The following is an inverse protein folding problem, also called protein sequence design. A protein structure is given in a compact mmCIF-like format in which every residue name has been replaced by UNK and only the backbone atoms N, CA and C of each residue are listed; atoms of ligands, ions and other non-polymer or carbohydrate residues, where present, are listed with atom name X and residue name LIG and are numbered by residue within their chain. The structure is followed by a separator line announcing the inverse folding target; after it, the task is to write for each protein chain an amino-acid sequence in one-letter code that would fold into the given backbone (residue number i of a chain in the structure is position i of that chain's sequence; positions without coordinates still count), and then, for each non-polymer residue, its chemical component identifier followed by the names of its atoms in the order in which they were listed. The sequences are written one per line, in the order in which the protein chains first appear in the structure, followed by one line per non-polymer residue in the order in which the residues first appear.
data_IF_968769273691
#
_entry.id   IF_968769273691
#
_cell.length_a   1.000
_cell.length_b   1.000
_cell.length_c   1.000
_cell.angle_alpha   90.00
_cell.angle_beta   90.00
_cell.angle_gamma   90.00
#
_symmetry.space_group_name_H-M   'P 1'
#
loop_
_entity.id
_entity.type
_entity.pdbx_description
1 polymer ?
#
# COMPACT_ATOMS: atom_id res chain seq x y z
N UNK A 1 -47.11 -27.22 -12.08
CA UNK A 1 -47.88 -28.41 -10.88
C UNK A 1 -46.80 -29.49 -10.35
N UNK A 2 -46.03 -28.96 -9.39
CA UNK A 2 -45.85 -30.10 -8.25
C UNK A 2 -45.42 -29.84 -7.29
N UNK A 3 -45.55 -30.87 -5.93
CA UNK A 3 -45.44 -30.26 -4.14
C UNK A 3 -44.57 -31.47 -3.76
N UNK A 4 -43.75 -30.70 -2.74
CA UNK A 4 -43.59 -31.80 -1.47
C UNK A 4 -42.39 -31.25 -1.05
N UNK A 5 -42.22 -30.21 0.33
CA UNK A 5 -42.34 -30.51 1.34
C UNK A 5 -41.52 -31.82 1.86
N UNK A 6 -40.85 -32.15 2.99
CA UNK A 6 -40.82 -30.84 4.49
C UNK A 6 -39.31 -31.56 5.00
N UNK A 7 -38.75 -30.57 5.69
CA UNK A 7 -38.40 -31.41 7.37
C UNK A 7 -37.61 -30.04 7.68
N UNK A 8 -37.39 -29.92 9.40
CA UNK A 8 -36.74 -28.54 9.60
C UNK A 8 -36.21 -29.38 11.36
N UNK A 9 -35.12 -28.44 11.60
CA UNK A 9 -34.72 -28.44 12.69
C UNK A 9 -34.45 -29.08 14.33
N UNK A 10 -34.03 -28.68 15.35
CA UNK A 10 -33.32 -28.24 15.72
C UNK A 10 -32.04 -28.57 17.42
N UNK A 11 -31.23 -27.45 17.80
CA UNK A 11 -30.60 -27.45 19.11
C UNK A 11 -29.35 -28.11 19.41
N UNK A 12 -28.23 -27.51 20.07
CA UNK A 12 -28.64 -26.71 21.23
C UNK A 12 -27.39 -25.88 21.70
N UNK A 13 -27.12 -24.74 21.69
CA UNK A 13 -26.96 -24.06 23.12
C UNK A 13 -24.97 -24.29 23.59
N UNK A 14 -24.21 -23.30 23.15
CA UNK A 14 -23.70 -22.66 24.88
C UNK A 14 -22.71 -21.49 24.34
N UNK A 15 -22.80 -20.06 25.42
CA UNK A 15 -21.60 -19.53 25.98
C UNK A 15 -21.59 -19.27 27.19
N UNK A 16 -20.51 -18.79 28.14
CA UNK A 16 -20.90 -17.18 28.30
C UNK A 16 -19.47 -15.70 28.67
N UNK A 17 -19.56 -15.32 27.99
CA UNK A 17 -19.21 -13.84 28.57
C UNK A 17 -17.76 -13.58 29.12
N UNK A 18 -17.36 -12.58 29.93
CA UNK A 18 -16.11 -11.76 29.42
C UNK A 18 -15.21 -11.22 30.90
N UNK A 19 -14.90 -10.25 31.51
CA UNK A 19 -15.16 -8.34 30.58
C UNK A 19 -14.18 -8.21 29.81
N UNK A 20 -13.40 -6.92 29.39
CA UNK A 20 -13.35 -5.44 30.13
C UNK A 20 -13.55 -4.10 29.34
N UNK A 21 -13.59 -3.10 29.58
CA UNK A 21 -13.35 -2.12 29.23
C UNK A 21 -12.46 -0.80 30.30
N UNK A 22 -11.71 0.38 29.53
CA UNK A 22 -12.27 1.78 30.02
C UNK A 22 -12.23 2.58 29.42
N UNK A 23 -12.85 3.85 28.90
CA UNK A 23 -12.55 5.15 29.10
C UNK A 23 -11.59 5.88 27.72
N UNK A 24 -12.17 7.00 27.45
CA UNK A 24 -11.44 8.27 26.81
C UNK A 24 -10.97 8.98 27.62
N UNK A 25 -9.68 9.62 27.15
CA UNK A 25 -9.35 10.47 27.64
C UNK A 25 -8.96 12.05 26.31
N UNK A 26 -8.54 12.71 26.43
CA UNK A 26 -8.56 14.17 25.58
C UNK A 26 -7.50 14.63 25.75
N UNK A 27 -6.99 15.54 24.47
CA UNK A 27 -5.85 16.87 24.07
C UNK A 27 -4.28 16.70 24.03
N UNK A 28 -3.96 17.67 23.06
CA UNK A 28 -2.86 18.20 22.91
C UNK A 28 -1.85 17.74 22.21
N UNK A 29 -1.16 18.28 21.16
CA UNK A 29 -0.14 18.69 20.81
C UNK A 29 1.04 17.76 20.34
N UNK A 30 1.62 18.62 18.94
CA UNK A 30 3.09 17.75 18.19
C UNK A 30 3.96 18.33 18.97
N UNK A 31 4.88 18.01 19.10
CA UNK A 31 6.33 18.54 19.57
C UNK A 31 7.44 19.30 18.11
N UNK A 32 7.13 20.10 17.77
CA UNK A 32 8.05 20.52 17.07
C UNK A 32 9.75 20.13 17.33
N UNK A 33 10.52 19.59 16.39
CA UNK A 33 12.05 18.88 17.14
C UNK A 33 12.88 19.52 16.57
N UNK A 34 13.53 20.75 17.16
CA UNK A 34 14.89 21.54 16.17
C UNK A 34 15.90 20.43 16.11
N UNK A 35 16.47 20.49 14.85
CA UNK A 35 17.96 19.90 14.11
C UNK A 35 18.98 20.18 15.15
N UNK A 36 19.75 19.48 16.12
CA UNK A 36 21.12 19.70 16.28
C UNK A 36 22.26 19.88 15.88
N UNK A 37 22.86 21.21 16.05
CA UNK A 37 24.23 20.78 15.34
C UNK A 37 25.27 19.64 14.92
N UNK A 38 26.17 19.71 13.84
CA UNK A 38 26.76 18.61 13.52
C UNK A 38 28.19 18.33 14.19
N UNK A 39 28.51 17.23 14.91
CA UNK A 39 30.02 17.13 15.29
C UNK A 39 30.09 15.70 15.68
N UNK A 40 28.46 15.66 16.32
CA UNK A 40 28.88 14.07 17.29
C UNK A 40 29.55 12.91 16.52
N UNK A 41 29.32 12.80 15.04
CA UNK A 41 29.74 11.30 14.58
C UNK A 41 30.91 10.78 14.40
N UNK A 42 32.03 12.41 13.77
CA UNK A 42 33.13 12.67 14.00
C UNK A 42 34.15 11.77 15.51
N UNK A 43 33.52 12.39 16.49
CA UNK A 43 34.30 12.05 17.62
C UNK A 43 34.21 10.61 18.07
N UNK A 44 33.04 9.88 17.52
CA UNK A 44 32.60 8.38 17.72
C UNK A 44 34.09 7.52 17.34
N UNK A 45 34.43 7.96 15.95
CA UNK A 45 35.32 7.10 15.19
C UNK A 45 36.94 7.17 15.83
N UNK A 46 37.14 8.04 16.52
CA UNK A 46 38.47 8.52 16.76
C UNK A 46 38.58 7.72 18.83
N UNK A 47 38.23 7.47 19.10
CA UNK A 47 37.55 7.06 20.46
C UNK A 47 38.13 5.51 20.82
N UNK A 48 37.45 4.53 19.82
CA UNK A 48 37.61 2.80 19.22
C UNK A 48 38.70 2.55 19.15
N UNK A 49 39.56 3.40 18.69
CA UNK A 49 41.19 2.93 18.26
C UNK A 49 42.21 2.88 19.45
N UNK A 50 41.85 2.91 20.86
CA UNK A 50 43.37 3.03 21.07
C UNK A 50 42.53 1.89 22.68
N UNK A 51 42.10 1.21 22.61
CA UNK A 51 42.39 -0.21 23.98
C UNK A 51 41.82 -0.87 23.78
N UNK A 52 42.05 -2.17 22.54
CA UNK A 52 42.35 -3.73 22.96
C UNK A 52 43.04 -4.18 23.60
N UNK A 53 43.14 -4.51 24.99
CA UNK A 53 43.82 -5.02 25.78
C UNK A 53 43.45 -6.93 25.43
N UNK A 54 45.21 -7.17 25.36
CA UNK A 54 44.86 -8.66 24.65
C UNK A 54 44.27 -9.94 26.26
N UNK A 55 43.14 -10.13 26.11
CA UNK A 55 42.75 -10.80 26.99
C UNK A 55 42.80 -12.39 26.56
N UNK A 56 42.80 -13.28 27.66
CA UNK A 56 43.59 -14.59 26.53
C UNK A 56 42.06 -15.22 26.36
N UNK A 57 42.25 -16.27 25.26
CA UNK A 57 40.62 -16.78 24.90
C UNK A 57 40.13 -17.93 25.93
N UNK A 58 38.91 -17.15 25.95
CA UNK A 58 37.68 -17.54 26.61
C UNK A 58 37.22 -18.44 25.45
N UNK A 59 36.07 -19.25 25.20
CA UNK A 59 35.94 -20.10 24.19
C UNK A 59 34.84 -19.53 23.82
N UNK A 60 34.20 -18.36 24.20
CA UNK A 60 33.18 -17.19 23.42
C UNK A 60 34.02 -16.34 22.38
N UNK A 61 34.75 -15.99 22.75
CA UNK A 61 35.51 -14.67 21.90
C UNK A 61 36.20 -15.34 20.91
N UNK A 62 36.60 -16.79 20.44
CA UNK A 62 36.64 -16.88 19.20
C UNK A 62 35.65 -17.00 17.91
N UNK A 63 33.80 -17.48 18.67
CA UNK A 63 32.88 -17.20 18.00
C UNK A 63 32.39 -15.66 17.48
N UNK A 64 32.76 -14.62 18.38
CA UNK A 64 32.75 -13.49 18.09
C UNK A 64 33.90 -12.96 16.82
N UNK A 65 34.99 -13.23 16.90
CA UNK A 65 36.23 -13.06 16.51
C UNK A 65 36.20 -13.59 15.18
N UNK A 66 35.77 -14.74 14.98
CA UNK A 66 35.25 -15.56 13.89
C UNK A 66 34.26 -14.99 12.72
N UNK A 67 33.54 -14.70 13.67
CA UNK A 67 32.08 -13.81 12.70
C UNK A 67 32.86 -12.44 12.41
N UNK A 68 33.49 -11.55 12.92
CA UNK A 68 34.01 -10.10 12.76
C UNK A 68 34.78 -10.85 11.28
N UNK A 69 36.06 -11.49 11.38
CA UNK A 69 36.52 -11.36 10.28
C UNK A 69 35.99 -12.30 9.08
N UNK A 70 34.90 -13.39 9.27
CA UNK A 70 34.02 -13.56 7.97
C UNK A 70 33.40 -12.05 7.33
N UNK A 71 32.68 -11.00 8.37
CA UNK A 71 32.06 -9.98 7.58
C UNK A 71 33.03 -9.55 6.64
N UNK A 72 33.99 -9.13 7.58
CA UNK A 72 35.17 -7.85 6.81
C UNK A 72 35.57 -8.90 5.82
N UNK A 73 35.78 -10.19 5.54
CA UNK A 73 36.39 -10.63 4.25
C UNK A 73 35.31 -10.82 3.01
N UNK A 74 33.98 -10.82 3.27
CA UNK A 74 33.12 -11.11 2.19
C UNK A 74 32.95 -9.26 2.14
N UNK A 75 33.57 -8.56 2.67
CA UNK A 75 33.06 -7.34 2.18
C UNK A 75 34.37 -6.86 1.86
N UNK A 76 35.29 -6.55 2.06
CA UNK A 76 36.58 -7.04 0.98
C UNK A 76 36.67 -8.01 -0.31
N UNK A 77 36.13 -8.67 -0.19
CA UNK A 77 35.58 -9.61 -1.60
C UNK A 77 34.23 -8.82 -2.48
N UNK A 78 33.67 -8.06 -1.91
CA UNK A 78 32.28 -7.71 -2.89
C UNK A 78 33.25 -5.96 -2.94
N UNK A 79 33.94 -5.20 -2.35
CA UNK A 79 35.10 -4.04 -2.46
C UNK A 79 35.89 -4.69 -3.87
N UNK A 80 36.54 -5.52 -3.70
CA UNK A 80 37.64 -5.97 -5.07
C UNK A 80 36.69 -6.46 -6.08
N UNK A 81 35.82 -7.12 -6.25
CA UNK A 81 35.00 -7.47 -6.98
C UNK A 81 34.35 -6.49 -8.04
N UNK A 82 33.67 -5.58 -7.34
CA UNK A 82 32.94 -4.84 -7.65
C UNK A 82 33.34 -3.07 -7.62
N UNK A 83 35.08 -2.99 -8.00
CA UNK A 83 35.78 -2.22 -8.22
C UNK A 83 35.62 -0.89 -9.06
N UNK A 84 35.41 -1.64 -9.74
CA UNK A 84 35.26 -0.84 -11.60
C UNK A 84 33.68 -0.17 -11.55
N UNK A 85 32.58 -0.86 -10.72
CA UNK A 85 31.42 0.03 -10.68
C UNK A 85 31.52 0.52 -10.06
N UNK A 86 32.07 0.86 -8.90
CA UNK A 86 32.51 1.46 -6.79
C UNK A 86 33.26 2.79 -8.03
N UNK A 87 34.02 2.67 -8.95
CA UNK A 87 34.80 4.30 -9.24
C UNK A 87 34.55 4.50 -11.16
N UNK A 88 33.07 4.04 -11.26
CA UNK A 88 32.83 4.10 -12.61
C UNK A 88 32.44 6.42 -12.65
N UNK A 89 32.89 6.97 -13.37
CA UNK A 89 32.39 8.14 -13.03
C UNK A 89 31.45 8.90 -13.13
N UNK A 90 30.91 8.16 -14.09
CA UNK A 90 29.18 8.76 -14.53
C UNK A 90 28.41 8.11 -13.56
N UNK A 91 28.78 7.05 -12.82
CA UNK A 91 27.41 6.78 -12.18
C UNK A 91 26.66 7.61 -11.17
N UNK A 92 26.96 9.01 -10.97
CA UNK A 92 26.54 9.60 -9.89
C UNK A 92 25.89 10.94 -11.04
N UNK A 93 26.31 11.02 -11.78
CA UNK A 93 25.76 12.21 -12.53
C UNK A 93 25.04 11.55 -13.56
N UNK A 94 25.39 10.91 -14.15
CA UNK A 94 24.13 10.41 -15.46
C UNK A 94 23.12 8.81 -14.69
N UNK A 95 23.74 8.17 -14.49
CA UNK A 95 23.15 6.63 -14.38
C UNK A 95 22.35 6.89 -13.11
N UNK A 96 22.15 7.12 -12.37
CA UNK A 96 21.87 7.28 -10.80
C UNK A 96 20.63 8.85 -10.70
N UNK A 97 21.29 10.32 -12.13
CA UNK A 97 20.55 10.62 -12.59
C UNK A 97 18.77 10.63 -12.93
N UNK A 98 19.47 9.75 -13.90
CA UNK A 98 18.44 9.32 -15.08
C UNK A 98 17.32 8.14 -14.41
N UNK A 99 18.02 7.57 -13.44
CA UNK A 99 17.04 6.78 -12.30
C UNK A 99 16.54 7.32 -11.75
N UNK A 100 16.79 8.43 -10.87
CA UNK A 100 15.92 9.45 -9.79
C UNK A 100 14.37 10.07 -10.29
N UNK A 101 15.09 10.12 -12.18
CA UNK A 101 13.86 11.26 -12.67
C UNK A 101 12.83 10.37 -13.43
N UNK A 102 13.22 8.84 -14.03
CA UNK A 102 12.17 8.16 -14.16
C UNK A 102 11.44 7.67 -12.63
N UNK A 103 12.04 7.13 -11.91
CA UNK A 103 11.84 6.88 -10.70
C UNK A 103 10.46 7.93 -10.06
N UNK A 104 11.37 9.52 -10.24
CA UNK A 104 10.22 10.32 -9.81
C UNK A 104 8.45 10.68 -10.45
N UNK A 105 9.17 10.28 -11.92
CA UNK A 105 7.66 10.20 -12.97
C UNK A 105 6.66 9.01 -12.17
N UNK A 106 7.31 8.07 -12.36
CA UNK A 106 6.12 6.74 -11.61
C UNK A 106 5.84 6.86 -10.43
N UNK A 107 6.85 7.41 -9.35
CA UNK A 107 5.92 8.19 -8.02
C UNK A 107 5.10 9.33 -8.13
N UNK A 108 4.98 10.03 -9.34
CA UNK A 108 4.10 11.10 -9.29
C UNK A 108 2.94 10.59 -10.38
N UNK A 109 2.84 9.54 -11.05
CA UNK A 109 1.52 8.88 -11.40
C UNK A 109 1.24 8.50 -10.17
N UNK A 110 1.86 7.70 -9.61
CA UNK A 110 1.35 6.52 -8.44
C UNK A 110 0.93 7.71 -7.04
N UNK A 111 0.93 8.93 -7.02
CA UNK A 111 0.86 9.81 -6.43
C UNK A 111 -0.46 10.67 -6.60
N UNK A 112 -0.61 11.08 -7.81
CA UNK A 112 -2.03 11.70 -8.85
C UNK A 112 -2.77 10.57 -8.74
N UNK A 113 -2.91 9.17 -9.02
CA UNK A 113 -3.96 8.24 -9.02
C UNK A 113 -4.22 8.23 -6.95
N UNK A 114 -3.52 8.29 -6.03
CA UNK A 114 -4.09 8.48 -5.11
C UNK A 114 -4.26 9.76 -4.45
N UNK A 115 -4.40 10.78 -5.11
CA UNK A 115 -5.28 12.19 -4.74
C UNK A 115 -6.19 12.30 -5.37
N UNK A 116 -6.31 11.58 -6.93
CA UNK A 116 -7.72 11.53 -7.39
C UNK A 116 -8.63 10.37 -6.72
N UNK A 117 -7.97 9.48 -6.58
CA UNK A 117 -8.94 8.14 -5.77
C UNK A 117 -9.78 8.68 -4.15
N UNK A 118 -8.99 10.19 -3.44
CA UNK A 118 -9.11 10.50 -2.49
C UNK A 118 -10.57 11.60 -2.90
N UNK A 119 -10.16 12.21 -4.06
CA UNK A 119 -11.59 13.40 -4.24
C UNK A 119 -12.54 12.23 -4.62
N UNK A 120 -12.19 11.22 -5.61
CA UNK A 120 -13.65 10.49 -6.30
C UNK A 120 -14.31 9.88 -5.06
N UNK A 121 -13.99 9.76 -3.91
CA UNK A 121 -14.22 9.03 -2.64
C UNK A 121 -14.89 10.44 -1.75
N UNK A 122 -14.62 11.00 -1.63
CA UNK A 122 -15.26 12.30 -1.14
C UNK A 122 -16.45 12.91 -2.33
N UNK A 123 -16.70 12.61 -3.50
CA UNK A 123 -17.45 13.09 -4.56
C UNK A 123 -18.76 12.13 -4.02
N UNK A 124 -18.37 10.73 -4.03
CA UNK A 124 -19.23 9.80 -3.68
C UNK A 124 -19.54 9.80 -2.53
N UNK A 125 -18.94 10.40 -1.69
CA UNK A 125 -19.70 10.37 0.16
C UNK A 125 -20.95 11.69 -0.05
N UNK A 126 -20.62 12.38 -0.96
CA UNK A 126 -21.23 13.59 -1.07
C UNK A 126 -22.85 13.32 -1.89
N UNK A 127 -22.54 12.57 -2.76
CA UNK A 127 -23.40 11.84 -3.63
C UNK A 127 -24.57 10.98 -3.17
N UNK A 128 -23.79 10.02 -1.83
CA UNK A 128 -24.44 9.06 -1.59
C UNK A 128 -25.86 9.35 -0.96
N UNK A 129 -26.70 10.13 -0.39
CA UNK A 129 -27.69 10.41 0.36
C UNK A 129 -28.46 10.74 -1.25
N UNK A 130 -28.46 11.14 -2.32
CA UNK A 130 -29.49 11.65 -3.35
C UNK A 130 -29.50 10.47 -4.25
N UNK A 131 -28.17 9.44 -4.40
CA UNK A 131 -28.23 8.21 -4.99
C UNK A 131 -29.09 6.58 -4.11
N UNK A 132 -29.57 7.22 -2.92
CA UNK A 132 -30.15 6.41 -2.03
C UNK A 132 -29.04 4.98 -1.20
N UNK A 133 -27.93 5.60 -1.33
CA UNK A 133 -26.97 5.24 -0.75
C UNK A 133 -26.56 4.97 0.95
N UNK A 134 -27.13 4.40 1.75
CA UNK A 134 -27.39 4.42 2.87
C UNK A 134 -26.40 3.60 3.59
N UNK A 135 -25.40 4.33 4.94
CA UNK A 135 -24.88 3.23 5.52
C UNK A 135 -25.32 1.89 6.46
N UNK A 136 -25.30 1.19 6.84
CA UNK A 136 -25.39 0.40 7.69
C UNK A 136 -26.19 0.48 9.60
N UNK A 137 -27.14 0.71 9.81
CA UNK A 137 -27.68 1.01 10.83
C UNK A 137 -27.51 0.08 11.90
N UNK A 138 -26.65 1.59 13.19
CA UNK A 138 -26.51 0.41 14.45
C UNK A 138 -27.43 -0.69 15.03
N UNK A 139 -27.45 -1.24 15.66
CA UNK A 139 -28.54 -2.34 15.94
C UNK A 139 -28.04 -2.86 17.44
N UNK A 140 -29.12 -3.09 18.20
CA UNK A 140 -28.52 -3.64 19.74
C UNK A 140 -29.46 -4.68 19.58
N UNK A 141 -28.81 -5.30 20.53
CA UNK A 141 -29.66 -7.08 20.98
C UNK A 141 -31.53 -6.85 20.71
N UNK A 142 -31.56 -7.96 20.23
CA UNK A 142 -33.02 -8.29 20.32
C UNK A 142 -33.69 -7.29 18.54
N UNK A 143 -32.90 -6.28 18.04
CA UNK A 143 -33.42 -5.40 16.95
C UNK A 143 -33.08 -6.15 15.52
N UNK A 144 -34.21 -6.19 14.93
CA UNK A 144 -33.94 -6.87 13.06
C UNK A 144 -33.36 -5.57 12.77
N UNK A 145 -31.88 -5.74 11.48
CA UNK A 145 -31.44 -4.56 11.10
C UNK A 145 -32.08 -3.76 9.82
N UNK A 146 -32.77 -5.09 8.86
CA UNK A 146 -33.93 -5.21 8.26
C UNK A 146 -34.54 -4.06 8.29
N UNK A 147 -35.65 -4.19 9.59
CA UNK A 147 -36.27 -3.01 9.91
C UNK A 147 -35.79 -1.55 10.05
N UNK A 148 -34.71 -1.10 11.22
CA UNK A 148 -34.21 -0.31 11.10
C UNK A 148 -33.77 0.69 9.32
N UNK A 149 -32.91 -0.53 9.12
CA UNK A 149 -32.42 0.35 7.77
C UNK A 149 -33.70 0.26 6.55
N UNK A 150 -35.04 -0.46 6.83
CA UNK A 150 -36.12 0.14 5.93
C UNK A 150 -36.89 1.69 6.18
N UNK A 151 -36.62 1.70 7.50
CA UNK A 151 -37.14 2.75 8.28
C UNK A 151 -36.06 3.90 7.83
N UNK A 152 -35.03 3.68 7.94
CA UNK A 152 -33.83 4.75 7.38
C UNK A 152 -34.05 5.09 5.81
N UNK A 153 -34.79 4.25 4.89
CA UNK A 153 -34.83 4.46 3.31
C UNK A 153 -36.45 5.02 3.57
N UNK A 154 -37.33 4.86 4.12
CA UNK A 154 -38.36 5.53 4.21
C UNK A 154 -38.28 6.85 4.57
N UNK A 155 -37.25 7.30 5.50
CA UNK A 155 -36.84 8.71 6.00
C UNK A 155 -36.67 9.26 4.79
N UNK A 156 -35.85 8.82 4.42
CA UNK A 156 -34.49 9.40 2.89
C UNK A 156 -35.03 9.52 1.67
N UNK A 157 -36.16 8.38 1.64
CA UNK A 157 -36.63 8.26 -0.02
C UNK A 157 -37.09 9.85 -0.71
N UNK A 158 -37.01 10.67 0.05
CA UNK A 158 -37.75 12.56 -0.80
C UNK A 158 -35.96 12.56 -1.18
N UNK A 159 -35.10 11.90 -0.96
CA UNK A 159 -33.91 12.96 -1.33
C UNK A 159 -33.38 12.06 -2.69
N UNK A 160 -34.04 11.14 -2.91
CA UNK A 160 -33.88 10.30 -4.20
C UNK A 160 -34.21 11.22 -5.57
N UNK A 161 -32.79 11.73 -5.73
CA UNK A 161 -33.32 12.15 -7.31
C UNK A 161 -33.54 12.14 -8.14
N UNK A 162 -33.43 10.85 -9.22
CA UNK A 162 -33.44 10.36 -10.26
C UNK A 162 -35.33 10.02 -10.04
N UNK A 163 -35.86 9.21 -8.95
CA UNK A 163 -37.09 9.10 -8.31
C UNK A 163 -37.88 10.47 -8.79
N UNK A 164 -37.38 10.97 -8.03
CA UNK A 164 -38.38 12.63 -7.93
C UNK A 164 -38.79 12.96 -8.97
N UNK A 165 -37.69 13.41 -9.88
CA UNK A 165 -37.48 13.78 -11.50
C UNK A 165 -37.90 12.53 -12.82
N UNK A 166 -38.18 11.37 -12.29
CA UNK A 166 -39.08 10.70 -12.88
C UNK A 166 -40.51 10.60 -12.42
N UNK A 167 -41.06 11.67 -11.48
CA UNK A 167 -42.56 11.29 -10.87
C UNK A 167 -42.82 12.98 -11.13
N UNK A 168 -41.98 14.03 -11.29
CA UNK A 168 -42.64 15.44 -11.15
C UNK A 168 -41.70 15.95 -12.24
N UNK A 169 -40.63 15.67 -13.24
CA UNK A 169 -40.36 16.10 -14.11
C UNK A 169 -40.63 15.75 -15.46
N UNK A 170 -40.17 16.53 -16.78
CA UNK A 170 -40.27 16.23 -18.59
C UNK A 170 -39.94 14.53 -18.79
N UNK A 171 -39.72 14.09 -19.40
CA UNK A 171 -38.89 12.82 -20.11
C UNK A 171 -37.41 13.36 -20.47
N UNK A 172 -37.62 14.62 -20.46
CA UNK A 172 -35.69 14.89 -21.25
C UNK A 172 -35.32 15.05 -19.87
N UNK A 173 -35.62 16.01 -18.65
CA UNK A 173 -34.84 16.10 -17.41
C UNK A 173 -34.73 14.41 -16.83
N UNK A 174 -35.75 13.29 -17.19
CA UNK A 174 -35.24 11.94 -16.68
C UNK A 174 -34.15 11.78 -17.35
N UNK A 175 -33.98 11.53 -18.55
CA UNK A 175 -32.49 11.01 -19.07
C UNK A 175 -31.39 12.10 -18.88
N UNK A 176 -31.80 13.25 -18.94
CA UNK A 176 -30.74 13.83 -18.10
C UNK A 176 -30.34 13.31 -16.89
N UNK A 177 -30.92 13.22 -15.82
CA UNK A 177 -31.15 13.19 -14.26
C UNK A 177 -30.31 11.56 -14.44
N UNK A 178 -30.78 10.32 -15.26
CA UNK A 178 -30.43 9.15 -15.34
C UNK A 178 -28.71 9.12 -15.78
N UNK A 179 -28.54 10.06 -16.91
CA UNK A 179 -27.23 10.09 -17.55
C UNK A 179 -25.61 10.56 -16.26
N UNK A 180 -26.65 11.55 -15.40
CA UNK A 180 -25.93 12.45 -14.46
C UNK A 180 -25.82 11.04 -13.23
N UNK A 181 -26.22 10.40 -12.67
CA UNK A 181 -26.04 9.60 -12.04
C UNK A 181 -25.23 8.59 -12.27
N UNK A 182 -25.31 7.91 -13.32
CA UNK A 182 -24.34 7.25 -14.07
C UNK A 182 -23.00 7.69 -13.86
N UNK A 183 -22.79 9.05 -14.34
CA UNK A 183 -21.67 10.09 -14.29
C UNK A 183 -20.98 10.26 -12.70
N UNK A 184 -22.31 10.22 -11.64
CA UNK A 184 -22.19 10.54 -10.69
C UNK A 184 -21.06 9.38 -9.63
N UNK A 185 -22.01 8.13 -10.12
CA UNK A 185 -21.58 6.55 -9.61
C UNK A 185 -20.13 5.86 -10.05
N UNK A 186 -19.98 6.46 -11.60
CA UNK A 186 -19.10 5.57 -11.89
C UNK A 186 -17.59 6.31 -11.83
N UNK A 187 -16.53 5.93 -10.52
CA UNK A 187 -15.46 6.61 -10.54
C UNK A 187 -14.70 5.66 -10.88
N UNK A 188 -13.39 5.88 -10.75
CA UNK A 188 -12.16 5.06 -11.15
C UNK A 188 -11.76 3.88 -9.95
N UNK A 189 -12.06 5.13 -8.66
CA UNK A 189 -11.89 4.12 -7.85
C UNK A 189 -12.91 3.18 -6.82
N UNK A 190 -13.72 2.81 -7.83
CA UNK A 190 -14.66 1.63 -7.61
C UNK A 190 -14.18 0.49 -8.06
N UNK A 191 -13.01 0.38 -8.86
CA UNK A 191 -12.58 -0.93 -8.86
C UNK A 191 -11.22 -0.54 -10.32
N UNK A 192 -10.89 0.70 -10.44
CA UNK A 192 -9.89 0.61 -11.96
C UNK A 192 -8.56 1.10 -10.78
N UNK A 193 -7.54 0.69 -11.95
CA UNK A 193 -6.34 1.39 -11.37
C UNK A 193 -5.67 1.79 -13.09
N UNK A 194 -4.53 3.17 -12.60
CA UNK A 194 -4.05 3.62 -14.02
C UNK A 194 -2.52 3.70 -13.92
N UNK A 195 -1.65 2.98 -12.64
CA UNK A 195 -0.97 2.65 -12.26
C UNK A 195 -0.53 1.22 -12.93
N UNK A 196 -0.98 0.34 -13.01
CA UNK A 196 -0.94 -1.03 -13.54
C UNK A 196 -0.76 -0.77 -14.57
N UNK A 197 -1.70 0.18 -15.15
CA UNK A 197 -1.74 0.12 -16.88
C UNK A 197 -0.08 0.86 -17.17
N UNK A 198 0.22 1.79 -16.57
CA UNK A 198 1.42 2.81 -16.98
C UNK A 198 2.89 1.82 -16.36
N UNK A 199 2.85 0.78 -15.31
CA UNK A 199 3.75 -0.55 -15.33
C UNK A 199 3.74 -1.12 -16.33
N UNK A 200 2.41 -1.81 -17.19
CA UNK A 200 2.60 -2.56 -18.06
C UNK A 200 2.76 -2.19 -19.33
N UNK A 201 2.99 -0.58 -19.43
CA UNK A 201 3.21 -0.17 -20.58
C UNK A 201 4.70 -0.22 -20.57
N UNK A 202 5.29 0.76 -18.87
CA UNK A 202 6.79 0.87 -18.50
C UNK A 202 7.33 -0.41 -19.20
N UNK A 203 6.84 -2.02 -19.13
CA UNK A 203 7.73 -3.22 -19.36
C UNK A 203 7.43 -3.07 -20.71
N UNK A 204 6.65 -2.60 -21.32
CA UNK A 204 6.78 -2.89 -22.81
C UNK A 204 8.14 -2.29 -23.59
N UNK A 205 8.66 -1.24 -22.82
CA UNK A 205 10.09 -0.65 -23.41
C UNK A 205 11.42 -1.36 -22.74
N UNK A 206 11.44 -2.57 -21.98
CA UNK A 206 12.43 -2.66 -21.54
C UNK A 206 12.58 -4.53 -22.59
N UNK A 207 12.43 -4.26 -23.79
CA UNK A 207 12.23 -5.36 -25.17
C UNK A 207 13.31 -5.67 -25.57
N UNK A 208 14.61 -5.08 -25.03
CA UNK A 208 16.16 -5.55 -25.06
C UNK A 208 16.53 -6.69 -24.59
N UNK A 209 17.00 -7.39 -25.28
CA UNK A 209 17.79 -9.06 -24.54
C UNK A 209 19.27 -8.26 -23.44
N UNK A 210 19.55 -7.30 -23.26
CA UNK A 210 20.04 -6.55 -22.27
C UNK A 210 19.68 -6.78 -20.71
N UNK A 211 18.43 -6.63 -20.58
CA UNK A 211 17.43 -6.61 -19.36
C UNK A 211 17.44 -7.94 -18.58
N UNK A 212 17.56 -9.01 -19.58
CA UNK A 212 17.20 -10.48 -19.12
C UNK A 212 18.58 -11.62 -19.48
N UNK A 213 19.67 -10.66 -20.24
CA UNK A 213 20.93 -11.56 -20.28
C UNK A 213 20.45 -13.34 -21.11
N UNK A 214 21.33 -14.40 -21.20
CA UNK A 214 21.65 -15.17 -21.67
C UNK A 214 20.60 -16.21 -21.03
N UNK A 215 20.02 -17.35 -21.71
CA UNK A 215 19.45 -18.25 -20.65
C UNK A 215 20.90 -19.26 -19.49
N UNK A 216 20.12 -20.13 -18.50
CA UNK A 216 20.83 -20.00 -17.73
C UNK A 216 21.43 -21.66 -18.15
N UNK A 217 22.89 -22.04 -17.49
CA UNK A 217 23.40 -23.23 -17.99
C UNK A 217 22.47 -24.11 -17.60
N UNK A 218 21.94 -24.21 -16.10
CA UNK A 218 21.48 -25.15 -15.21
C UNK A 218 19.79 -25.26 -15.74
N UNK A 219 18.80 -24.53 -16.49
CA UNK A 219 18.14 -24.98 -17.29
C UNK A 219 17.24 -24.37 -16.09
N UNK A 220 17.38 -23.54 -14.99
CA UNK A 220 16.39 -22.88 -13.73
C UNK A 220 16.80 -21.40 -13.36
N UNK A 221 18.05 -20.92 -13.66
CA UNK A 221 18.05 -19.31 -13.10
C UNK A 221 19.53 -19.29 -13.09
N UNK A 222 20.27 -18.09 -13.82
CA UNK A 222 21.62 -17.81 -12.91
C UNK A 222 22.15 -17.87 -11.62
N UNK A 223 23.31 -17.95 -11.57
CA UNK A 223 23.89 -18.32 -9.90
C UNK A 223 25.05 -17.00 -9.30
N UNK A 224 25.92 -17.19 -10.06
CA UNK A 224 27.26 -16.71 -10.08
C UNK A 224 27.24 -15.84 -11.81
N UNK A 225 26.34 -16.00 -13.06
CA UNK A 225 27.03 -15.14 -13.83
C UNK A 225 25.51 -13.56 -13.55
N UNK A 226 26.37 -12.53 -13.47
CA UNK A 226 26.27 -11.18 -13.44
C UNK A 226 25.76 -10.73 -14.74
N UNK A 227 24.16 -11.37 -15.23
CA UNK A 227 24.12 -10.84 -16.58
C UNK A 227 22.89 -10.59 -16.94
N UNK A 228 22.17 -10.52 -15.72
CA UNK A 228 20.31 -9.92 -15.43
C UNK A 228 20.80 -8.92 -15.16
N UNK A 229 19.80 -7.80 -15.52
CA UNK A 229 19.76 -6.42 -15.02
C UNK A 229 19.70 -6.13 -13.31
N UNK A 230 19.17 -6.34 -12.66
CA UNK A 230 19.14 -7.22 -11.24
C UNK A 230 20.47 -7.49 -10.38
N UNK A 231 21.54 -7.99 -11.05
CA UNK A 231 22.90 -8.27 -10.64
C UNK A 231 23.61 -6.72 -10.85
N UNK A 232 23.58 -6.07 -11.44
CA UNK A 232 24.49 -4.04 -11.62
C UNK A 232 23.86 -3.43 -10.45
#
# INVERSE_FOLDING_TARGET
MRKLTTLAQPRDVRAPTPPHSPVLASRRAAPTRAMPPGSALTAALTSQAAHIAFQPPTQTGVIQVGRLCRLISVLEYYNATLTDIIQYPDARTELFHNFREFGNALLFCLLMEQALSQEEVCDLLHAAPFQFILPRVFCREGEKQEVKQRRLQEKYASLQVVNNINQMGTPSQGNIAEEGDLLTRERLCCGLSVFEVILSRVRGFLDDPIWVGPPPKNGVMNIEECTEFHRL
#
